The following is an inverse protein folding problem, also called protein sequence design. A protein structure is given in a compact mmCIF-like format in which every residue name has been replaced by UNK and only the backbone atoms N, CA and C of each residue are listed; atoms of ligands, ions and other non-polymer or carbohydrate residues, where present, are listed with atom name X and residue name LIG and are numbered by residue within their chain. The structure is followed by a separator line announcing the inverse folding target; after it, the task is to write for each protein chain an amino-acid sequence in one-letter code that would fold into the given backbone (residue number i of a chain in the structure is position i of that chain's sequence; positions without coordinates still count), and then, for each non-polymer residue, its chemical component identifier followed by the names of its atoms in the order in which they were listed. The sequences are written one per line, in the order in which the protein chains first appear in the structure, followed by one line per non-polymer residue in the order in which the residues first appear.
data_IF_008935573119
#
_entry.id   IF_008935573119
#
_cell.length_a   1.000
_cell.length_b   1.000
_cell.length_c   1.000
_cell.angle_alpha   90.00
_cell.angle_beta   90.00
_cell.angle_gamma   90.00
#
_symmetry.space_group_name_H-M   'P 1'
#
loop_
_entity.id
_entity.type
_entity.pdbx_description
1 polymer ?
#
# COMPACT_ATOMS: atom_id res chain seq x y z
N UNK A 1 13.99 33.99 29.17
CA UNK A 1 14.61 32.87 28.35
C UNK A 1 13.46 32.34 28.00
N UNK A 2 13.72 31.82 26.92
CA UNK A 2 12.79 31.96 25.35
C UNK A 2 12.10 30.17 25.48
N UNK A 3 10.39 30.35 25.66
CA UNK A 3 9.80 29.65 25.29
C UNK A 3 10.15 29.14 23.79
N UNK A 4 9.27 27.89 23.67
CA UNK A 4 9.31 26.94 22.53
C UNK A 4 8.22 26.03 22.44
N UNK A 5 7.18 26.22 22.86
CA UNK A 5 5.90 25.27 22.71
C UNK A 5 5.72 25.03 21.04
N UNK A 6 6.32 24.06 20.87
CA UNK A 6 5.87 23.42 19.25
C UNK A 6 4.67 22.63 18.83
N UNK A 7 3.61 23.30 18.71
CA UNK A 7 1.79 23.49 18.44
C UNK A 7 2.32 21.95 17.51
N UNK A 8 1.54 20.69 18.30
CA UNK A 8 0.99 19.57 17.31
C UNK A 8 0.36 19.59 16.63
N UNK A 9 0.33 19.52 15.34
CA UNK A 9 -0.69 19.57 14.23
C UNK A 9 -1.78 18.00 14.59
N UNK A 10 -2.83 18.61 15.27
CA UNK A 10 -3.37 17.19 15.40
C UNK A 10 -4.34 16.53 14.60
N UNK A 11 -4.75 15.63 14.10
CA UNK A 11 -5.40 14.72 13.00
C UNK A 11 -6.34 15.49 12.24
N UNK A 12 -6.72 16.88 12.74
CA UNK A 12 -7.81 17.13 12.30
C UNK A 12 -8.32 18.72 11.27
N UNK A 13 -7.15 18.33 10.70
CA UNK A 13 -7.19 19.56 9.54
C UNK A 13 -6.20 19.24 7.64
N UNK A 14 -8.02 18.93 7.09
CA UNK A 14 -7.54 18.70 6.05
C UNK A 14 -8.70 18.66 5.32
N UNK A 15 -9.90 19.49 5.11
CA UNK A 15 -11.00 19.66 4.67
C UNK A 15 -10.87 19.84 3.18
N UNK A 16 -11.78 19.07 2.42
CA UNK A 16 -11.84 19.80 0.89
C UNK A 16 -10.81 18.91 0.09
N UNK A 17 -10.78 17.85 -0.27
CA UNK A 17 -10.10 17.50 -1.74
C UNK A 17 -11.00 17.48 -2.51
N UNK A 18 -11.40 18.91 -3.45
CA UNK A 18 -12.13 18.71 -4.95
C UNK A 18 -11.77 17.24 -5.60
N UNK A 19 -12.94 16.68 -6.23
CA UNK A 19 -13.01 15.72 -6.66
C UNK A 19 -12.15 16.26 -8.08
N UNK A 20 -10.93 15.97 -8.32
CA UNK A 20 -10.21 15.83 -9.41
C UNK A 20 -10.89 14.11 -9.97
N UNK A 21 -11.49 14.45 -10.89
CA UNK A 21 -11.69 12.91 -11.94
C UNK A 21 -10.85 12.89 -12.65
N UNK A 22 -10.07 11.37 -12.30
CA UNK A 22 -8.84 11.25 -13.35
C UNK A 22 -9.61 10.56 -14.57
N UNK A 23 -9.39 11.71 -15.29
CA UNK A 23 -9.91 12.23 -16.84
C UNK A 23 -8.89 11.04 -17.52
N UNK A 24 -9.52 9.38 -17.57
CA UNK A 24 -8.16 8.76 -18.47
C UNK A 24 -8.77 8.99 -20.09
N UNK A 25 -7.95 9.83 -20.35
CA UNK A 25 -7.84 10.25 -21.98
C UNK A 25 -7.50 9.23 -22.85
N UNK A 26 -7.54 8.55 -22.95
CA UNK A 26 -7.28 7.54 -24.43
C UNK A 26 -7.78 5.94 -24.44
N UNK A 27 -8.95 5.80 -25.83
CA UNK A 27 -8.93 3.98 -25.80
C UNK A 27 -9.59 3.31 -25.13
N UNK A 28 -10.83 2.46 -24.93
CA UNK A 28 -11.88 1.41 -24.49
C UNK A 28 -10.71 0.78 -23.74
N UNK A 29 -10.88 1.36 -22.17
CA UNK A 29 -10.12 0.64 -21.29
C UNK A 29 -10.47 0.37 -20.01
N UNK A 30 -10.65 -0.90 -19.41
CA UNK A 30 -11.41 -1.45 -18.00
C UNK A 30 -11.48 0.30 -16.98
N UNK A 31 -13.03 0.46 -16.13
CA UNK A 31 -12.69 1.53 -15.21
C UNK A 31 -11.45 0.31 -14.58
N UNK A 32 -10.60 1.40 -14.27
CA UNK A 32 -9.60 1.14 -13.08
C UNK A 32 -10.31 0.78 -11.65
N UNK A 33 -11.41 1.53 -11.16
CA UNK A 33 -12.37 1.24 -10.14
C UNK A 33 -13.42 0.31 -10.25
N UNK A 34 -13.67 -0.80 -11.57
CA UNK A 34 -14.21 -1.76 -11.39
C UNK A 34 -13.82 -2.56 -10.08
N UNK A 35 -15.20 -2.47 -9.30
CA UNK A 35 -14.86 -3.76 -8.17
C UNK A 35 -14.95 -5.17 -8.57
N UNK A 36 -15.20 -5.54 -9.69
CA UNK A 36 -15.19 -6.97 -9.67
C UNK A 36 -13.88 -6.83 -10.18
N UNK A 37 -13.25 -6.25 -11.08
CA UNK A 37 -11.65 -6.64 -11.44
C UNK A 37 -10.83 -6.38 -10.07
N UNK A 38 -11.20 -5.26 -9.67
CA UNK A 38 -10.47 -4.94 -8.09
C UNK A 38 -10.16 -6.71 -7.05
N UNK A 39 -11.65 -7.06 -7.02
CA UNK A 39 -11.47 -7.92 -6.09
C UNK A 39 -11.08 -9.34 -6.92
N UNK A 40 -11.26 -9.52 -8.51
CA UNK A 40 -10.48 -10.57 -8.65
C UNK A 40 -9.18 -10.49 -8.60
N UNK A 41 -8.18 -9.18 -8.39
CA UNK A 41 -7.11 -9.14 -8.79
C UNK A 41 -6.71 -9.04 -7.09
N UNK A 42 -7.18 -8.86 -5.91
CA UNK A 42 -7.04 -8.75 -4.48
C UNK A 42 -7.59 -10.52 -4.15
N UNK A 43 -8.04 -10.85 -4.82
CA UNK A 43 -7.94 -12.39 -4.52
C UNK A 43 -6.75 -13.17 -4.76
N UNK A 44 -5.91 -12.90 -6.58
CA UNK A 44 -4.69 -13.52 -6.54
C UNK A 44 -3.66 -13.13 -5.80
N UNK A 45 -3.40 -12.01 -5.97
CA UNK A 45 -2.41 -11.43 -4.97
C UNK A 45 -2.42 -11.87 -3.68
N UNK A 46 -3.44 -12.26 -3.22
CA UNK A 46 -3.98 -12.78 -1.92
C UNK A 46 -3.63 -13.88 -1.76
N UNK A 47 -3.44 -15.02 -2.36
CA UNK A 47 -2.89 -16.31 -3.21
C UNK A 47 -1.44 -16.36 -3.04
N UNK A 48 -1.03 -15.37 -3.91
CA UNK A 48 0.51 -15.27 -3.89
C UNK A 48 1.19 -15.02 -2.93
N UNK A 49 0.65 -14.51 -2.08
CA UNK A 49 1.28 -14.28 -0.52
C UNK A 49 1.38 -15.34 0.45
N UNK A 50 -0.22 -16.09 0.13
CA UNK A 50 -0.51 -17.51 1.09
C UNK A 50 0.25 -18.40 0.37
N UNK A 51 0.81 -18.64 -0.89
CA UNK A 51 1.60 -19.49 -1.48
C UNK A 51 2.87 -19.78 -0.84
N UNK A 52 3.33 -18.37 -0.42
CA UNK A 52 5.14 -18.16 -0.07
C UNK A 52 5.17 -19.00 1.43
N UNK A 53 3.88 -18.79 2.34
CA UNK A 53 3.70 -19.07 3.62
C UNK A 53 3.09 -20.35 4.20
N UNK A 54 2.18 -20.70 2.89
CA UNK A 54 1.32 -22.09 3.11
C UNK A 54 2.09 -23.28 3.86
N UNK A 55 3.59 -23.80 3.28
CA UNK A 55 4.22 -24.83 3.85
C UNK A 55 5.39 -24.62 4.50
N UNK A 56 5.59 -23.51 4.93
CA UNK A 56 6.60 -22.52 5.70
C UNK A 56 7.04 -23.30 6.93
N UNK A 57 8.35 -24.08 7.24
CA UNK A 57 8.00 -24.48 8.43
C UNK A 57 8.39 -23.41 9.67
N UNK A 58 7.49 -24.22 10.47
CA UNK A 58 7.65 -22.96 11.94
C UNK A 58 8.68 -23.09 12.23
N UNK A 59 9.65 -22.85 12.18
CA UNK A 59 11.09 -22.06 12.35
C UNK A 59 11.18 -21.06 11.36
N UNK A 60 10.86 -21.45 10.07
CA UNK A 60 11.22 -20.29 9.11
C UNK A 60 10.08 -18.70 9.56
N UNK A 61 9.53 -18.83 10.47
CA UNK A 61 8.03 -18.21 10.34
C UNK A 61 9.13 -16.78 11.44
N UNK A 62 9.88 -17.14 11.64
CA UNK A 62 10.70 -16.38 13.11
C UNK A 62 12.04 -15.66 12.34
N UNK A 63 12.14 -16.10 10.62
CA UNK A 63 12.98 -15.03 9.94
C UNK A 63 12.73 -13.81 9.63
N UNK A 64 13.52 -12.47 9.84
CA UNK A 64 13.97 -11.75 10.62
C UNK A 64 13.58 -10.98 8.15
N UNK A 65 12.54 -9.75 8.30
CA UNK A 65 12.49 -9.45 7.09
C UNK A 65 13.07 -8.27 6.68
N UNK A 66 13.38 -7.80 5.64
CA UNK A 66 13.95 -6.18 5.41
C UNK A 66 13.35 -5.09 6.39
N UNK A 67 12.70 -5.57 6.85
CA UNK A 67 11.18 -4.15 7.21
C UNK A 67 12.03 -4.86 9.23
N UNK A 68 12.79 -3.61 9.63
CA UNK A 68 13.59 -4.17 11.38
C UNK A 68 12.70 -4.59 11.85
N UNK A 69 12.93 -5.43 12.84
CA UNK A 69 11.99 -5.91 14.25
C UNK A 69 10.98 -6.83 13.24
N UNK A 70 10.59 -6.71 12.29
CA UNK A 70 9.64 -7.40 11.59
C UNK A 70 9.71 -8.85 10.66
N UNK A 71 9.39 -9.91 11.99
CA UNK A 71 9.88 -11.21 10.95
C UNK A 71 8.32 -11.81 10.08
N UNK A 72 8.59 -12.59 9.10
CA UNK A 72 7.74 -13.62 8.40
C UNK A 72 6.20 -13.42 9.12
N UNK A 73 6.48 -13.44 10.53
CA UNK A 73 5.01 -13.86 10.99
C UNK A 73 4.49 -12.39 11.63
N UNK A 74 5.75 -11.07 11.38
CA UNK A 74 4.95 -10.00 11.99
C UNK A 74 4.16 -9.85 10.63
N UNK A 75 4.87 -10.01 9.53
CA UNK A 75 4.30 -9.59 7.96
C UNK A 75 2.71 -10.17 7.64
N UNK A 76 2.45 -11.36 8.17
CA UNK A 76 1.79 -12.28 8.05
C UNK A 76 0.40 -12.02 9.29
N UNK A 77 0.78 -11.09 10.56
CA UNK A 77 -0.11 -10.96 11.60
C UNK A 77 -0.32 -9.31 11.05
N UNK A 78 0.05 -8.73 10.47
CA UNK A 78 0.02 -6.62 9.81
C UNK A 78 -0.70 -7.12 9.54
N UNK A 79 -0.85 -8.10 7.90
CA UNK A 79 -1.63 -8.20 6.59
C UNK A 79 -2.84 -8.95 7.51
N UNK A 80 -3.38 -9.77 8.60
CA UNK A 80 -4.11 -10.76 9.04
C UNK A 80 -5.30 -9.58 9.69
N UNK A 81 -4.47 -8.52 10.55
CA UNK A 81 -5.13 -7.01 11.39
C UNK A 81 -5.95 -6.39 10.13
N UNK A 82 -4.93 -6.15 9.22
CA UNK A 82 -5.17 -5.30 8.22
C UNK A 82 -6.22 -5.71 7.57
N UNK A 83 -6.66 -7.02 7.09
CA UNK A 83 -7.78 -7.37 6.59
C UNK A 83 -8.99 -7.37 7.15
N UNK A 84 -8.68 -8.11 8.68
CA UNK A 84 -9.81 -8.03 9.17
C UNK A 84 -10.39 -6.41 9.79
N UNK A 85 -9.79 -5.61 9.67
CA UNK A 85 -10.24 -4.21 9.94
C UNK A 85 -10.87 -3.76 8.49
N UNK A 86 -10.71 -4.09 7.09
CA UNK A 86 -11.62 -3.74 6.08
C UNK A 86 -12.62 -4.53 5.84
N UNK A 87 -12.27 -5.82 6.04
CA UNK A 87 -13.53 -7.10 6.29
C UNK A 87 -14.37 -6.15 7.22
N UNK A 88 -14.66 -5.48 8.72
CA UNK A 88 -15.52 -4.70 9.35
C UNK A 88 -15.83 -4.05 8.72
N UNK A 89 -15.14 -2.52 8.11
CA UNK A 89 -15.00 -1.62 7.14
C UNK A 89 -16.24 -1.36 6.30
N UNK A 90 -16.62 -2.87 5.44
CA UNK A 90 -17.55 -3.32 4.58
C UNK A 90 -17.93 -3.68 5.08
N UNK A 91 -17.87 -4.50 6.37
CA UNK A 91 -19.56 -5.30 6.64
C UNK A 91 -20.53 -4.64 7.72
N UNK A 92 -19.46 -4.19 8.40
CA UNK A 92 -20.64 -3.97 10.16
C UNK A 92 -19.33 -2.37 10.13
N UNK A 93 -20.24 -1.48 9.70
CA UNK A 93 -19.54 0.41 10.06
C UNK A 93 -19.85 0.15 11.54
N UNK A 94 -20.54 -0.27 12.29
CA UNK A 94 -20.59 0.48 13.53
C UNK A 94 -19.34 -1.02 14.29
N UNK A 95 -19.16 -1.61 14.09
CA UNK A 95 -18.41 -2.53 14.48
C UNK A 95 -16.70 -2.14 14.19
N UNK A 96 -16.41 -1.28 13.11
CA UNK A 96 -15.19 -0.54 12.37
C UNK A 96 -14.86 0.58 13.28
N UNK A 97 -16.20 1.56 13.54
CA UNK A 97 -16.34 2.77 13.98
C UNK A 97 -16.01 2.30 15.80
N UNK A 98 -16.59 1.64 16.47
CA UNK A 98 -15.85 1.27 18.05
C UNK A 98 -14.68 0.29 17.61
N UNK A 99 -13.63 -0.01 17.24
CA UNK A 99 -12.75 -0.22 16.43
C UNK A 99 -11.86 0.87 16.18
N UNK A 100 -12.02 1.86 15.26
CA UNK A 100 -11.32 3.24 15.31
C UNK A 100 -11.54 4.11 16.43
N UNK A 101 -12.37 4.08 16.91
CA UNK A 101 -12.43 5.10 18.44
C UNK A 101 -11.64 5.02 19.48
N UNK A 102 -10.72 3.62 19.39
CA UNK A 102 -9.36 2.93 20.16
C UNK A 102 -8.52 3.39 19.82
N UNK A 103 -8.14 3.96 18.44
CA UNK A 103 -6.43 4.03 17.93
C UNK A 103 -6.71 5.80 18.87
N UNK A 104 -5.08 5.90 18.90
CA UNK A 104 -4.42 6.50 19.99
C UNK A 104 -3.55 7.62 18.14
N UNK A 105 -2.81 8.83 18.86
CA UNK A 105 -2.05 9.48 18.27
C UNK A 105 -0.61 8.73 17.75
N UNK A 106 -0.06 7.28 18.46
CA UNK A 106 1.27 6.98 18.32
C UNK A 106 0.13 5.15 17.50
N UNK A 107 0.91 5.81 15.77
CA UNK A 107 0.76 4.71 14.94
C UNK A 107 1.44 3.33 15.64
N UNK A 108 2.39 3.39 15.97
CA UNK A 108 3.39 2.40 16.14
C UNK A 108 2.59 1.67 17.20
N UNK A 109 2.14 2.12 18.24
CA UNK A 109 1.78 1.21 19.06
C UNK A 109 0.12 1.04 18.66
N UNK A 110 -0.88 1.59 17.81
CA UNK A 110 -1.77 0.85 17.17
C UNK A 110 -1.55 -0.56 16.25
N UNK A 111 -0.84 0.01 15.62
CA UNK A 111 -0.02 -1.24 14.70
C UNK A 111 0.29 -2.59 15.59
N UNK A 112 0.86 -2.18 16.63
CA UNK A 112 1.68 -3.42 17.73
C UNK A 112 0.18 -3.86 18.34
N UNK A 113 -1.03 -3.30 18.55
CA UNK A 113 -1.96 -3.47 19.40
C UNK A 113 -2.44 -4.67 18.58
N UNK A 114 -2.98 -4.72 17.14
CA UNK A 114 -3.88 -4.57 16.47
C UNK A 114 -3.76 -6.07 15.67
N UNK A 115 -1.89 -6.29 16.28
CA UNK A 115 -1.22 -7.97 15.68
C UNK A 115 -1.12 -8.00 16.83
N UNK A 116 -1.12 -7.63 17.96
CA UNK A 116 -0.47 -8.64 19.09
C UNK A 116 -1.76 -10.21 19.43
N UNK A 117 -2.46 -9.94 19.29
CA UNK A 117 -3.66 -11.61 19.08
C UNK A 117 -3.19 -12.31 18.32
N UNK A 118 -2.57 -11.83 16.80
CA UNK A 118 -2.31 -12.77 15.69
C UNK A 118 -1.31 -13.26 16.10
N UNK A 119 0.00 -12.42 16.89
CA UNK A 119 1.74 -12.73 16.99
C UNK A 119 1.87 -13.32 18.20
N UNK A 120 0.20 -13.90 19.21
CA UNK A 120 0.02 -14.56 20.16
C UNK A 120 0.08 -16.38 19.50
N UNK A 121 -0.25 -16.46 18.25
CA UNK A 121 -0.69 -17.66 17.96
C UNK A 121 0.99 -18.17 17.25
N UNK A 122 0.40 -19.87 17.28
CA UNK A 122 1.43 -20.62 16.22
C UNK A 122 1.20 -20.13 14.96
N UNK A 123 2.29 -21.23 14.43
CA UNK A 123 2.45 -20.11 12.94
C UNK A 123 1.34 -21.15 11.87
N UNK A 124 1.02 -22.02 12.31
CA UNK A 124 -0.45 -23.21 11.24
C UNK A 124 -1.67 -22.34 11.82
N UNK A 125 -1.79 -21.91 13.11
CA UNK A 125 -2.96 -20.86 13.79
C UNK A 125 -2.97 -19.32 12.94
N UNK A 126 -2.03 -18.94 12.82
CA UNK A 126 -1.74 -17.90 12.36
C UNK A 126 -2.32 -17.79 10.84
N UNK A 127 -1.36 -18.94 10.15
CA UNK A 127 -1.96 -19.14 8.68
C UNK A 127 -3.33 -19.12 8.52
N UNK A 128 -4.04 -19.77 9.55
CA UNK A 128 -5.17 -20.21 9.29
C UNK A 128 -6.12 -18.88 9.70
N UNK A 129 -6.02 -17.99 10.34
CA UNK A 129 -6.31 -16.57 10.49
C UNK A 129 -5.98 -15.87 9.36
N UNK A 130 -5.12 -15.99 9.01
CA UNK A 130 -4.68 -15.09 7.90
C UNK A 130 -5.75 -15.60 7.05
N UNK A 131 -5.95 -16.83 6.15
CA UNK A 131 -7.27 -17.07 5.37
C UNK A 131 -8.49 -16.63 5.77
N UNK A 132 -8.50 -17.02 7.06
CA UNK A 132 -10.25 -16.47 7.27
C UNK A 132 -10.36 -15.01 7.16
N UNK A 133 -9.41 -14.08 7.87
CA UNK A 133 -9.39 -12.50 7.60
C UNK A 133 -9.57 -12.01 5.95
N UNK A 134 -8.21 -12.83 5.24
CA UNK A 134 -8.18 -12.10 3.79
C UNK A 134 -9.50 -12.44 2.97
N UNK A 135 -9.89 -13.86 3.18
CA UNK A 135 -11.07 -14.24 2.75
C UNK A 135 -12.67 -13.68 2.60
N UNK A 136 -12.92 -13.23 4.54
CA UNK A 136 -13.40 -12.51 4.96
C UNK A 136 -13.97 -10.84 4.49
N UNK A 137 -12.57 -10.13 4.03
CA UNK A 137 -12.46 -9.34 3.54
C UNK A 137 -12.57 -8.97 2.60
N UNK A 138 -12.26 -9.91 1.28
CA UNK A 138 -12.67 -9.59 -0.22
C UNK A 138 -13.91 -9.90 0.03
N UNK A 139 -14.76 -11.03 0.85
CA UNK A 139 -16.00 -11.46 0.45
C UNK A 139 -16.80 -10.02 0.81
N UNK A 140 -16.46 -8.97 2.29
CA UNK A 140 -17.44 -8.51 2.17
C UNK A 140 -17.39 -6.83 1.61
N UNK A 141 -16.15 -7.02 0.90
CA UNK A 141 -15.83 -5.91 -0.23
C UNK A 141 -16.86 -6.26 -1.37
N UNK A 142 -16.63 -7.31 -2.20
CA UNK A 142 -17.52 -8.03 -2.86
C UNK A 142 -19.04 -7.60 -2.75
N UNK A 143 -19.53 -7.94 -1.54
CA UNK A 143 -20.64 -7.65 -1.10
C UNK A 143 -21.18 -5.90 -1.47
N UNK A 144 -20.17 -5.27 -0.99
CA UNK A 144 -20.21 -3.66 -0.42
C UNK A 144 -21.06 -3.13 -1.75
N UNK A 145 -21.99 -2.46 -1.65
CA UNK A 145 -22.51 -1.61 -2.75
C UNK A 145 -21.81 -0.66 -3.32
N UNK A 146 -21.37 -0.53 -4.69
CA UNK A 146 -20.47 0.41 -5.59
C UNK A 146 -20.21 1.59 -5.63
N UNK A 147 -21.50 2.40 -4.96
CA UNK A 147 -22.03 3.63 -5.10
C UNK A 147 -21.81 4.17 -3.49
N UNK A 148 -22.00 2.83 -2.44
CA UNK A 148 -21.74 3.27 -1.56
C UNK A 148 -20.37 3.64 -0.45
N UNK A 149 -19.64 4.86 -0.27
CA UNK A 149 -18.64 4.39 0.78
C UNK A 149 -18.13 4.08 2.05
N UNK A 150 -17.30 3.20 1.85
CA UNK A 150 -16.74 2.43 3.27
C UNK A 150 -16.35 3.11 4.11
N UNK A 151 -16.72 3.65 5.19
CA UNK A 151 -16.25 3.84 6.54
C UNK A 151 -14.36 3.68 6.06
N UNK A 152 -13.46 4.37 6.63
CA UNK A 152 -12.41 4.17 6.98
C UNK A 152 -11.48 5.36 7.71
N UNK A 153 -10.51 4.83 8.15
CA UNK A 153 -9.58 5.74 9.74
C UNK A 153 -9.16 7.50 9.02
N UNK A 154 -9.21 7.61 7.77
CA UNK A 154 -9.02 9.46 7.90
C UNK A 154 -10.36 9.45 6.67
N UNK A 155 -10.83 9.13 5.99
CA UNK A 155 -11.91 9.63 4.91
C UNK A 155 -12.80 7.97 4.59
N UNK A 156 -14.29 7.92 4.36
CA UNK A 156 -14.77 7.02 3.30
C UNK A 156 -13.66 6.87 2.23
N UNK A 157 -13.79 5.85 1.81
CA UNK A 157 -12.91 5.52 0.39
C UNK A 157 -14.69 4.48 -0.35
N UNK A 158 -14.79 4.42 -2.19
CA UNK A 158 -15.08 3.48 -2.61
C UNK A 158 -14.70 2.05 -2.06
N UNK A 159 -15.12 1.45 -2.04
CA UNK A 159 -15.08 -0.52 -1.93
C UNK A 159 -14.00 -0.33 -2.76
N UNK A 160 -14.00 0.16 -4.12
CA UNK A 160 -12.93 -0.45 -5.10
C UNK A 160 -11.51 0.01 -4.74
N UNK A 161 -11.64 1.53 -4.50
CA UNK A 161 -10.25 2.12 -3.54
C UNK A 161 -9.51 1.64 -2.41
N UNK A 162 -10.91 0.75 -1.64
CA UNK A 162 -10.18 0.28 -0.23
C UNK A 162 -9.67 -0.95 -0.60
N UNK A 163 -10.14 -1.87 -1.68
CA UNK A 163 -9.60 -3.21 -2.69
C UNK A 163 -8.03 -2.77 -2.89
N UNK A 164 -8.13 -2.06 -3.89
CA UNK A 164 -6.46 -1.55 -3.88
C UNK A 164 -5.61 -1.44 -3.42
N UNK A 165 -5.95 -0.40 -2.25
CA UNK A 165 -5.12 0.01 -0.67
C UNK A 165 -4.91 -1.70 -0.07
N UNK A 166 -5.45 -2.62 -0.12
CA UNK A 166 -5.31 -4.02 0.21
C UNK A 166 -4.30 -4.68 -1.23
N UNK A 167 -4.27 -4.40 -1.95
CA UNK A 167 -3.35 -4.57 -3.20
C UNK A 167 -1.69 -4.42 -2.68
N UNK A 168 -2.05 -2.91 -2.09
CA UNK A 168 -0.66 -2.00 -1.87
C UNK A 168 0.14 -2.76 -0.77
N UNK A 169 -1.17 -3.02 0.32
CA UNK A 169 -0.54 -3.94 1.31
C UNK A 169 0.17 -5.13 0.72
N UNK A 170 -0.30 -6.12 0.92
CA UNK A 170 0.05 -7.69 -0.06
C UNK A 170 0.68 -7.71 -0.76
N UNK A 171 1.29 -6.60 -1.78
CA UNK A 171 2.51 -6.32 -2.47
C UNK A 171 3.76 -5.93 -1.40
N UNK A 172 3.64 -4.93 -0.68
CA UNK A 172 4.57 -4.37 0.27
C UNK A 172 5.44 -5.43 1.14
N UNK A 173 4.10 -5.91 1.88
CA UNK A 173 4.44 -7.61 3.02
C UNK A 173 4.67 -8.51 2.42
N UNK A 174 3.90 -8.49 1.14
CA UNK A 174 4.11 -9.77 0.36
C UNK A 174 5.76 -10.21 -0.14
N UNK A 175 6.35 -8.88 -0.34
CA UNK A 175 7.91 -8.25 -1.02
C UNK A 175 8.69 -8.33 0.16
N UNK A 176 8.64 -8.22 1.72
CA UNK A 176 9.38 -8.58 2.44
C UNK A 176 9.51 -9.41 3.10
N UNK A 177 8.34 -10.36 2.71
CA UNK A 177 8.28 -11.73 3.34
C UNK A 177 9.18 -12.77 1.55
N UNK A 178 9.02 -12.52 0.86
CA UNK A 178 9.69 -13.23 -0.55
C UNK A 178 11.13 -12.82 -0.27
N UNK A 179 11.72 -11.57 0.14
CA UNK A 179 13.23 -11.07 0.07
C UNK A 179 13.73 -12.02 0.98
N UNK A 180 12.98 -12.05 2.59
CA UNK A 180 13.55 -12.79 3.63
C UNK A 180 13.34 -14.55 2.87
N UNK A 181 13.18 -14.52 2.29
CA UNK A 181 12.99 -16.28 1.52
C UNK A 181 13.51 -16.38 0.59
N UNK A 182 14.81 -15.19 -0.38
CA UNK A 182 14.90 -15.21 -1.38
C UNK A 182 13.99 -15.66 -2.53
N UNK A 183 12.83 -15.82 -2.44
CA UNK A 183 12.13 -15.86 -3.82
C UNK A 183 12.33 -14.63 -4.60
N UNK A 184 12.15 -14.72 -5.97
CA UNK A 184 11.60 -13.34 -6.51
C UNK A 184 10.08 -13.78 -7.11
N UNK A 185 9.31 -12.86 -6.99
CA UNK A 185 7.16 -13.18 -7.19
C UNK A 185 7.61 -12.35 -8.58
N UNK A 186 6.85 -13.52 -9.23
CA UNK A 186 6.32 -12.87 -10.57
C UNK A 186 5.67 -11.96 -10.73
N UNK A 187 5.51 -11.00 -11.13
CA UNK A 187 4.43 -9.75 -11.20
C UNK A 187 4.01 -9.66 -12.63
N UNK A 188 2.71 -9.19 -12.91
CA UNK A 188 1.38 -9.44 -14.01
C UNK A 188 1.09 -8.48 -13.58
N UNK A 189 0.16 -7.87 -14.74
CA UNK A 189 -0.41 -6.42 -15.51
C UNK A 189 -1.48 -5.80 -13.98
N UNK A 190 -2.01 -6.89 -12.92
CA UNK A 190 -2.71 -6.60 -11.76
C UNK A 190 -1.91 -5.81 -11.34
N UNK A 191 -0.27 -4.96 -10.75
CA UNK A 191 0.11 -4.12 -10.59
C UNK A 191 -0.52 -2.64 -11.39
N UNK A 192 -1.00 -2.67 -12.27
CA UNK A 192 -1.58 -1.38 -12.78
C UNK A 192 -2.42 -0.45 -11.73
N UNK A 193 -3.20 -1.61 -10.88
CA UNK A 193 -4.61 -1.09 -9.79
C UNK A 193 -3.47 -0.80 -8.85
N UNK A 194 -2.52 -1.45 -8.32
CA UNK A 194 -1.54 -0.50 -7.82
C UNK A 194 -1.07 0.71 -7.84
N UNK A 195 -0.43 0.92 -9.04
CA UNK A 195 0.27 2.21 -9.91
C UNK A 195 -0.88 3.34 -9.57
N UNK A 196 -2.65 2.72 -9.96
CA UNK A 196 -3.15 3.75 -10.16
C UNK A 196 -3.89 4.24 -8.94
N UNK A 197 -3.57 3.47 -7.83
CA UNK A 197 -4.07 3.63 -6.47
C UNK A 197 -2.86 4.79 -5.78
N UNK A 198 -1.70 4.61 -6.16
CA UNK A 198 -0.27 4.80 -5.47
C UNK A 198 -0.59 6.55 -6.85
N UNK A 199 -1.07 6.53 -7.74
CA UNK A 199 -0.76 7.54 -8.28
C UNK A 199 -2.07 8.99 -7.58
N UNK A 200 -3.55 8.36 -7.66
CA UNK A 200 -4.79 8.51 -6.72
C UNK A 200 -3.79 9.41 -5.07
N UNK A 201 -2.25 8.71 -4.78
CA UNK A 201 -2.29 8.67 -3.31
C UNK A 201 -0.90 9.49 -3.36
N UNK A 202 -0.38 10.11 -4.63
CA UNK A 202 1.40 10.30 -4.72
C UNK A 202 1.47 11.95 -3.66
N UNK A 203 0.28 12.39 -2.96
CA UNK A 203 1.01 13.62 -2.04
C UNK A 203 1.15 12.95 -0.79
N UNK A 204 0.70 11.64 -0.68
CA UNK A 204 0.70 11.07 0.88
C UNK A 204 2.36 11.01 1.63
N UNK A 205 3.26 11.22 0.67
CA UNK A 205 4.75 11.14 1.08
C UNK A 205 5.25 12.87 1.23
N UNK A 206 4.33 13.22 0.38
CA UNK A 206 4.61 14.85 1.29
C UNK A 206 4.18 14.79 2.82
N UNK A 207 2.59 14.53 2.84
CA UNK A 207 1.81 14.86 3.81
C UNK A 207 2.40 14.11 5.25
N UNK A 208 3.13 12.67 4.78
CA UNK A 208 3.83 11.88 6.07
C UNK A 208 5.25 12.72 6.68
N UNK A 209 5.39 13.63 5.78
CA UNK A 209 6.45 14.07 6.45
C UNK A 209 6.38 16.12 6.66
N UNK A 210 5.22 16.17 6.77
CA UNK A 210 4.55 17.76 7.34
C UNK A 210 5.06 18.61 6.03
N UNK A 211 5.42 18.18 4.60
CA UNK A 211 5.55 19.20 3.94
C UNK A 211 4.47 19.02 2.66
N UNK A 212 4.41 20.79 1.69
CA UNK A 212 3.32 20.70 1.35
C UNK A 212 3.28 20.24 -0.14
N UNK A 213 2.46 19.38 -0.79
CA UNK A 213 2.80 18.72 -2.10
C UNK A 213 3.04 20.29 -3.01
N UNK A 214 3.59 20.13 -4.30
CA UNK A 214 3.82 20.94 -5.44
C UNK A 214 2.04 21.14 -5.90
N UNK A 215 2.02 22.47 -6.45
CA UNK A 215 0.61 22.33 -7.46
C UNK A 215 0.44 22.04 -8.75
N UNK A 216 1.75 21.27 -9.37
CA UNK A 216 1.75 21.22 -10.54
C UNK A 216 1.75 19.09 -10.14
N UNK A 217 0.70 19.03 -11.11
CA UNK A 217 0.77 16.92 -11.49
C UNK A 217 1.52 16.55 -12.32
N UNK A 218 2.05 15.40 -11.96
CA UNK A 218 3.29 14.61 -12.39
C UNK A 218 2.84 13.49 -13.68
N UNK A 219 3.25 13.70 -14.32
CA UNK A 219 2.67 12.45 -15.66
C UNK A 219 3.47 11.05 -15.13
N UNK A 220 3.33 10.23 -15.37
CA UNK A 220 3.55 9.27 -14.82
C UNK A 220 3.80 8.29 -16.41
N UNK A 221 4.66 7.69 -16.68
CA UNK A 221 4.86 6.91 -18.01
C UNK A 221 5.56 6.01 -17.51
N UNK A 222 4.74 4.24 -17.47
CA UNK A 222 5.44 3.20 -16.56
C UNK A 222 4.64 2.17 -17.84
N UNK A 223 5.73 1.20 -17.80
CA UNK A 223 6.01 0.32 -18.84
C UNK A 223 5.65 -1.48 -17.86
N UNK A 224 4.21 -1.85 -17.86
CA UNK A 224 4.03 -2.77 -17.32
C UNK A 224 4.62 -4.07 -17.76
N UNK A 225 4.31 -4.85 -16.91
CA UNK A 225 4.94 -6.23 -17.11
C UNK A 225 4.66 -7.39 -18.20
N UNK A 226 3.67 -7.20 -19.24
CA UNK A 226 3.69 -7.62 -20.19
C UNK A 226 4.12 -6.74 -21.60
N UNK A 227 4.68 -5.32 -21.01
CA UNK A 227 5.65 -4.33 -21.86
C UNK A 227 4.84 -3.73 -22.54
N UNK A 228 3.23 -3.30 -22.12
CA UNK A 228 2.51 -2.25 -22.44
C UNK A 228 2.74 -1.20 -21.75
N UNK A 229 2.55 0.19 -22.13
CA UNK A 229 3.01 1.15 -21.86
C UNK A 229 1.34 2.06 -21.18
N UNK A 230 1.87 2.30 -20.04
CA UNK A 230 0.65 2.90 -19.24
C UNK A 230 1.19 4.64 -18.93
N UNK A 231 0.19 5.12 -19.47
CA UNK A 231 -0.06 6.81 -18.75
C UNK A 231 -0.67 7.28 -18.07
N UNK A 232 -0.26 8.07 -17.25
CA UNK A 232 -1.01 8.69 -16.11
C UNK A 232 -0.57 10.64 -15.55
N UNK A 233 -2.21 11.35 -15.80
CA UNK A 233 -1.55 12.59 -15.13
C UNK A 233 -0.89 13.26 -16.78
N UNK A 234 -1.31 14.48 -16.58
CA UNK A 234 -1.39 15.69 -17.66
C UNK A 234 0.06 15.38 -18.81
N UNK A 235 -0.62 15.73 -20.29
CA UNK A 235 0.27 15.29 -21.48
C UNK A 235 1.58 15.89 -21.38
N UNK A 236 1.36 17.10 -20.68
CA UNK A 236 2.39 18.51 -20.45
C UNK A 236 3.07 18.72 -19.37
N UNK A 237 2.94 17.77 -18.99
CA UNK A 237 3.71 18.09 -17.08
C UNK A 237 5.40 18.13 -17.48
N UNK A 238 5.80 19.38 -17.38
CA UNK A 238 7.28 19.09 -16.63
C UNK A 238 7.93 18.19 -15.92
N UNK A 239 7.37 17.52 -14.76
CA UNK A 239 7.86 17.15 -14.20
C UNK A 239 7.25 15.55 -14.70
N UNK A 240 7.78 14.81 -15.17
CA UNK A 240 7.57 12.95 -15.44
C UNK A 240 8.53 11.93 -14.70
N UNK A 241 7.76 11.55 -14.21
CA UNK A 241 8.09 9.72 -14.02
C UNK A 241 7.93 8.54 -14.82
N UNK A 242 9.15 7.74 -15.24
CA UNK A 242 8.92 6.74 -16.48
C UNK A 242 9.92 5.83 -15.70
N UNK A 243 9.62 4.63 -15.95
CA UNK A 243 10.10 3.30 -16.40
C UNK A 243 9.18 1.93 -15.99
N UNK A 244 9.92 0.90 -15.01
CA UNK A 244 9.27 -0.34 -15.09
C UNK A 244 7.48 0.04 -13.85
N UNK A 245 7.22 -0.31 -14.21
CA UNK A 245 5.89 -0.33 -13.14
C UNK A 245 6.06 -1.28 -12.49
N UNK A 246 6.43 -2.22 -12.34
CA UNK A 246 6.88 -3.27 -10.77
C UNK A 246 7.88 -2.48 -9.92
N UNK A 247 8.78 -1.77 -10.67
CA UNK A 247 10.01 -0.73 -9.76
C UNK A 247 9.37 0.31 -9.00
N UNK A 248 8.08 1.07 -9.89
CA UNK A 248 7.25 1.90 -8.99
C UNK A 248 6.48 1.51 -8.17
N UNK A 249 6.32 0.16 -7.76
CA UNK A 249 5.02 -0.23 -7.20
C UNK A 249 6.52 -0.70 -5.70
N UNK A 250 7.25 -0.95 -5.87
CA UNK A 250 8.36 -1.35 -5.04
C UNK A 250 9.25 0.32 -4.30
N UNK A 251 9.20 1.04 -5.46
CA UNK A 251 9.31 2.78 -5.15
C UNK A 251 8.14 2.87 -3.62
N UNK A 252 7.26 3.00 -4.05
CA UNK A 252 5.66 3.67 -3.25
C UNK A 252 5.25 2.87 -2.75
N UNK A 253 5.82 1.53 -2.41
CA UNK A 253 6.13 1.19 -0.62
C UNK A 253 6.87 0.81 -0.19
N UNK A 254 8.07 1.69 -0.17
CA UNK A 254 9.04 1.79 0.36
C UNK A 254 9.93 0.25 0.65
N UNK A 255 9.89 -0.47 -0.44
CA UNK A 255 10.40 -1.86 -0.47
C UNK A 255 11.51 -1.42 -1.33
N UNK A 256 12.19 -0.63 -2.13
CA UNK A 256 13.73 -0.51 -2.79
C UNK A 256 13.62 0.71 -2.50
N UNK A 257 15.30 1.27 -2.86
CA UNK A 257 15.52 2.32 -3.06
C UNK A 257 16.01 2.75 -4.23
N UNK A 258 15.41 4.19 -4.89
CA UNK A 258 15.17 4.64 -5.98
C UNK A 258 16.45 4.05 -7.06
N UNK A 259 17.66 4.36 -6.08
CA UNK A 259 18.90 4.35 -7.11
C UNK A 259 18.95 2.77 -7.39
N UNK A 260 18.41 1.43 -7.20
CA UNK A 260 18.31 -0.04 -7.52
C UNK A 260 17.28 -0.06 -8.30
N UNK A 261 16.56 0.97 -8.99
CA UNK A 261 15.04 0.70 -9.51
C UNK A 261 15.45 1.49 -11.13
N UNK A 262 14.80 0.80 -12.00
CA UNK A 262 14.43 1.43 -13.76
C UNK A 262 13.40 2.22 -13.11
N UNK A 263 13.78 3.45 -12.60
CA UNK A 263 12.71 4.73 -12.70
C UNK A 263 13.59 6.09 -12.83
N UNK A 264 12.81 6.74 -14.08
CA UNK A 264 13.73 8.27 -14.44
C UNK A 264 12.90 9.01 -14.04
N UNK A 265 13.38 10.36 -12.96
CA UNK A 265 12.76 11.57 -12.85
C UNK A 265 13.10 12.58 -13.62
N UNK A 266 11.84 13.13 -14.31
CA UNK A 266 12.54 14.64 -15.67
C UNK A 266 11.68 15.56 -14.72
N UNK A 267 12.44 16.75 -14.39
CA UNK A 267 11.95 17.99 -13.75
C UNK A 267 11.89 17.71 -11.94
N UNK A 268 12.19 18.96 -11.25
CA UNK A 268 12.90 19.29 -10.29
C UNK A 268 12.29 18.23 -9.14
N UNK A 269 10.76 18.83 -9.32
CA UNK A 269 9.70 18.07 -8.33
C UNK A 269 9.57 16.81 -8.45
N UNK A 270 9.92 16.05 -9.45
CA UNK A 270 9.45 14.63 -9.85
C UNK A 270 10.79 13.90 -9.32
N UNK A 271 12.22 14.54 -9.11
CA UNK A 271 13.35 14.14 -8.99
C UNK A 271 13.26 14.28 -7.16
N UNK A 272 12.77 14.80 -6.45
CA UNK A 272 12.59 15.31 -4.73
C UNK A 272 11.24 14.31 -4.68
N UNK A 273 10.31 14.36 -5.34
CA UNK A 273 9.35 13.00 -5.30
C UNK A 273 10.10 11.41 -4.91
N UNK A 274 10.43 11.07 -5.93
CA UNK A 274 11.13 10.12 -5.94
C UNK A 274 11.97 9.37 -4.69
N UNK A 275 12.18 10.67 -3.93
CA UNK A 275 12.57 10.53 -2.35
C UNK A 275 11.79 10.31 -1.05
N UNK A 276 10.54 10.56 -1.12
CA UNK A 276 9.63 10.93 -0.54
C UNK A 276 8.46 9.87 -1.06
N UNK A 277 8.43 9.06 -1.74
CA UNK A 277 7.34 8.40 -3.02
C UNK A 277 6.89 7.40 -1.90
N UNK A 278 5.68 7.53 -1.70
CA UNK A 278 4.65 6.46 -0.15
C UNK A 278 3.25 6.73 -0.79
N UNK A 279 2.85 5.55 -1.11
CA UNK A 279 1.61 5.06 -0.98
C UNK A 279 0.20 5.01 -0.10
N UNK A 280 0.91 4.89 1.17
CA UNK A 280 0.37 5.00 2.78
C UNK A 280 0.50 5.90 3.26
N UNK A 281 -0.32 6.34 4.04
CA UNK A 281 0.08 7.45 5.19
C UNK A 281 0.48 7.63 6.62
N UNK A 282 1.02 6.24 6.91
CA UNK A 282 1.86 6.50 7.78
C UNK A 282 3.29 6.67 8.30
N UNK A 283 3.35 6.54 9.58
CA UNK A 283 5.28 7.00 8.96
C UNK A 283 6.36 6.73 7.96
N UNK A 284 7.01 7.26 7.17
CA UNK A 284 8.05 6.46 6.69
C UNK A 284 9.02 5.82 6.98
N UNK A 285 9.31 5.84 7.63
CA UNK A 285 10.04 4.55 8.46
C UNK A 285 11.70 5.05 7.81
N UNK A 286 12.52 4.12 8.27
CA UNK A 286 13.96 4.39 7.70
C UNK A 286 14.36 4.41 6.35
N UNK A 287 13.66 3.35 5.84
CA UNK A 287 13.41 3.64 4.08
C UNK A 287 14.25 2.05 3.70
N UNK A 288 14.76 1.94 2.67
CA UNK A 288 16.16 1.31 2.20
C UNK A 288 17.17 1.96 2.01
N UNK A 289 18.34 1.34 1.96
CA UNK A 289 19.13 1.55 1.34
C UNK A 289 20.03 1.79 0.03
N UNK A 290 21.05 2.27 -0.28
CA UNK A 290 21.20 2.21 -2.00
C UNK A 290 21.86 0.70 -2.15
N UNK A 291 21.79 -0.10 -3.08
CA UNK A 291 22.45 -0.71 -3.17
C UNK A 291 22.02 -2.23 -2.28
N UNK A 292 20.98 -2.32 -1.71
CA UNK A 292 20.60 -3.30 -0.55
C UNK A 292 19.97 -4.71 -1.07
N UNK A 293 19.95 -4.30 -2.46
CA UNK A 293 18.98 -5.89 -3.44
C UNK A 293 19.68 -5.93 -4.10
N UNK A 294 21.00 -5.62 -4.50
CA UNK A 294 21.69 -5.66 -5.87
C UNK A 294 22.61 -7.33 -5.43
N UNK A 295 21.91 -8.34 -6.45
CA UNK A 295 22.44 -9.27 -6.72
C UNK A 295 24.22 -9.08 -7.15
N UNK A 296 24.73 -9.94 -5.41
CA UNK A 296 26.08 -9.91 -5.95
C UNK A 296 26.50 -10.85 -7.21
N UNK A 297 26.70 -10.63 -7.82
CA UNK A 297 26.97 -11.18 -9.28
C UNK A 297 27.93 -11.98 -9.38
#
# INVERSE_FOLDING_TARGET
MSQHGKRCGGWTSLVTMKRTGLATSGREGTDMTDLNLVIAALTADGDDVDRMVADLPAAKWALETPSPGWTIAHQIAHLSATFRMAGLAASNAEAFAALASKLSPDFDANVRHAMAGFLAEPPDVLLTRWRAERDGAIKALAAAPPDQMVPWLVNPLPPAVLGMAGMMELFGHGQDIADALGIKPERTDRIQLIVAFSIRTWTFGYLARGLTPPETEFRFELTGPSGALWTFGPEDSPNRITGSAADFCLLVTRRRHRDDLDLAAAGAEADRWMDIAQAYRGPAGDGRTPGQFRSTT
#
